data_IF_619935820399
#
_entry.id   IF_619935820399
#
_cell.length_a   1.000
_cell.length_b   1.000
_cell.length_c   1.000
_cell.angle_alpha   90.00
_cell.angle_beta   90.00
_cell.angle_gamma   90.00
#
_symmetry.space_group_name_H-M   'P 1'
#
loop_
_entity.id
_entity.type
_entity.pdbx_description
1 polymer ?
#
# COMPACT_ATOMS: atom_id res chain seq x y z
N UNK A 1 48.63 75.14 66.05
CA UNK A 1 47.19 75.00 65.44
C UNK A 1 48.18 73.88 63.93
N UNK A 2 49.39 73.59 63.86
CA UNK A 2 49.61 73.04 62.99
C UNK A 2 49.06 71.51 62.89
N UNK A 3 49.40 70.89 64.07
CA UNK A 3 48.52 69.45 63.98
C UNK A 3 47.22 68.97 63.88
N UNK A 4 46.69 70.47 64.14
CA UNK A 4 45.29 70.43 63.88
C UNK A 4 44.56 70.73 62.32
N UNK A 5 45.33 70.99 61.84
CA UNK A 5 45.33 71.07 59.98
C UNK A 5 45.73 69.55 59.71
N UNK A 6 46.63 68.87 59.90
CA UNK A 6 46.68 67.52 59.67
C UNK A 6 45.81 66.63 59.93
N UNK A 7 45.06 66.71 61.50
CA UNK A 7 44.35 65.56 61.51
C UNK A 7 43.26 65.44 60.80
N UNK A 8 42.54 66.87 60.60
CA UNK A 8 41.32 67.07 59.87
C UNK A 8 41.28 67.15 58.28
N UNK A 9 43.10 66.80 57.74
CA UNK A 9 43.22 66.50 56.40
C UNK A 9 43.30 64.84 56.27
N UNK A 10 44.01 64.24 57.25
CA UNK A 10 44.04 62.81 57.21
C UNK A 10 42.42 62.48 57.61
N UNK A 11 41.56 62.67 58.61
CA UNK A 11 40.33 62.31 58.51
C UNK A 11 39.32 62.22 57.28
N UNK A 12 39.48 63.73 56.75
CA UNK A 12 38.85 63.99 55.13
C UNK A 12 39.52 62.90 54.06
N UNK A 13 41.06 62.32 54.09
CA UNK A 13 41.02 61.25 53.27
C UNK A 13 40.97 60.55 53.51
N UNK A 14 40.51 59.89 54.90
CA UNK A 14 39.96 58.32 55.23
C UNK A 14 38.55 58.10 54.91
N UNK A 15 38.01 59.33 55.14
CA UNK A 15 36.88 59.67 54.71
C UNK A 15 36.22 59.56 53.04
N UNK A 16 37.11 59.59 52.23
CA UNK A 16 37.55 60.13 50.30
C UNK A 16 37.65 58.52 50.69
N UNK A 17 38.83 58.03 51.02
CA UNK A 17 39.20 56.49 50.83
C UNK A 17 37.67 55.43 51.07
N UNK A 18 36.98 55.79 52.65
CA UNK A 18 35.88 54.95 52.53
C UNK A 18 34.91 55.17 51.51
N UNK A 19 34.86 56.60 51.27
CA UNK A 19 33.62 56.31 49.96
C UNK A 19 34.41 55.72 48.31
N UNK A 20 35.25 56.09 48.07
CA UNK A 20 35.57 54.86 47.03
C UNK A 20 35.67 54.05 47.24
N UNK A 21 35.85 53.49 48.43
CA UNK A 21 35.85 51.80 49.05
C UNK A 21 34.40 51.69 48.35
N UNK A 22 33.29 51.89 49.08
CA UNK A 22 31.72 51.97 49.43
C UNK A 22 31.59 52.25 47.13
N UNK A 23 32.13 52.90 46.62
CA UNK A 23 31.37 53.12 45.46
C UNK A 23 32.02 51.95 44.62
N UNK A 24 33.46 51.71 44.84
CA UNK A 24 33.72 50.19 44.45
C UNK A 24 33.05 49.32 44.81
N UNK A 25 32.70 48.83 45.99
CA UNK A 25 31.61 47.46 46.61
C UNK A 25 30.50 47.90 45.81
N UNK A 26 30.04 49.47 45.45
CA UNK A 26 28.48 48.99 44.69
C UNK A 26 28.44 49.00 43.02
N UNK A 27 29.84 49.53 42.75
CA UNK A 27 30.28 48.95 41.06
C UNK A 27 30.58 47.24 41.28
N UNK A 28 30.80 46.63 42.03
CA UNK A 28 31.21 45.36 42.16
C UNK A 28 29.62 44.32 42.15
N UNK A 29 28.81 45.17 42.99
CA UNK A 29 27.76 44.59 43.51
C UNK A 29 26.70 44.53 41.87
N UNK A 30 26.79 45.99 41.19
CA UNK A 30 25.98 45.99 40.17
C UNK A 30 26.48 45.14 38.57
N UNK A 31 28.08 45.39 38.77
CA UNK A 31 28.65 44.28 37.72
C UNK A 31 28.40 42.81 37.95
N UNK A 32 27.93 41.82 39.28
CA UNK A 32 27.66 41.01 39.50
C UNK A 32 26.08 40.72 39.13
N UNK A 33 25.63 41.42 39.64
CA UNK A 33 24.13 41.44 39.46
C UNK A 33 23.76 41.57 37.72
N UNK A 34 24.76 42.21 36.83
CA UNK A 34 24.89 42.39 35.49
C UNK A 34 24.97 40.98 34.98
N UNK A 35 26.04 40.37 35.53
CA UNK A 35 26.55 39.29 35.02
C UNK A 35 25.60 38.25 35.37
N UNK A 36 24.78 38.40 36.31
CA UNK A 36 23.93 37.13 36.91
C UNK A 36 23.08 37.38 36.03
N UNK A 37 22.24 38.15 35.63
CA UNK A 37 21.25 38.83 34.97
C UNK A 37 21.50 37.75 33.28
N UNK A 38 23.08 38.37 32.68
CA UNK A 38 23.29 37.73 31.42
C UNK A 38 23.51 36.14 31.84
N UNK A 39 24.07 34.97 32.77
CA UNK A 39 23.94 34.05 32.98
C UNK A 39 22.65 33.57 33.06
N UNK A 40 21.94 34.22 33.72
CA UNK A 40 20.27 34.07 33.54
C UNK A 40 19.90 33.62 32.30
N UNK A 41 19.75 34.83 31.51
CA UNK A 41 19.11 35.33 29.95
C UNK A 41 19.88 33.96 29.40
N UNK A 42 21.24 33.55 29.49
CA UNK A 42 22.02 32.40 28.89
C UNK A 42 21.35 31.25 29.02
N UNK A 43 21.23 31.32 30.34
CA UNK A 43 20.47 29.79 30.97
C UNK A 43 19.14 29.22 30.46
N UNK A 44 18.36 30.53 30.35
CA UNK A 44 17.46 30.39 29.66
C UNK A 44 16.86 30.13 28.24
N UNK A 45 17.70 30.89 27.50
CA UNK A 45 18.15 30.61 26.08
C UNK A 45 18.55 28.96 26.05
N UNK A 46 19.21 28.51 26.84
CA UNK A 46 19.76 27.33 26.34
C UNK A 46 18.65 26.14 26.50
N UNK A 47 17.83 26.66 27.98
CA UNK A 47 16.84 25.42 28.68
C UNK A 47 15.70 25.60 26.97
N UNK A 48 15.30 26.65 26.62
CA UNK A 48 14.55 26.81 25.41
C UNK A 48 15.15 25.85 23.95
N UNK A 49 16.15 25.97 23.48
CA UNK A 49 16.83 25.27 22.72
C UNK A 49 16.57 23.90 23.08
N UNK A 50 17.44 23.28 24.66
CA UNK A 50 17.29 21.50 24.80
C UNK A 50 15.14 21.50 24.76
N UNK A 51 14.96 22.38 25.33
CA UNK A 51 13.23 21.78 24.85
C UNK A 51 12.63 21.51 23.55
N UNK A 52 13.31 22.24 22.80
CA UNK A 52 13.25 22.35 21.53
C UNK A 52 13.60 21.24 20.97
N UNK A 53 14.55 20.66 20.96
CA UNK A 53 15.74 19.93 20.80
C UNK A 53 14.90 18.29 20.95
N UNK A 54 14.10 18.49 22.35
CA UNK A 54 13.48 17.14 22.85
C UNK A 54 12.38 17.15 22.09
N UNK A 55 11.37 18.37 21.66
CA UNK A 55 10.07 17.71 20.96
C UNK A 55 10.28 17.47 19.88
N UNK A 56 11.24 18.20 18.79
CA UNK A 56 12.24 17.40 17.45
C UNK A 56 12.03 16.24 17.72
N UNK A 57 13.14 16.10 18.78
CA UNK A 57 13.37 14.24 19.26
C UNK A 57 11.86 12.90 19.27
N UNK A 58 11.42 14.02 20.19
CA UNK A 58 10.14 13.15 20.28
C UNK A 58 9.11 13.04 18.78
N UNK A 59 8.67 14.00 18.56
CA UNK A 59 8.83 14.39 16.62
C UNK A 59 9.19 12.97 16.01
N UNK A 60 10.57 13.10 15.96
CA UNK A 60 11.49 12.34 15.13
C UNK A 60 10.98 11.08 15.40
N UNK A 61 10.87 10.42 16.42
CA UNK A 61 10.51 9.25 17.23
C UNK A 61 9.24 8.86 16.82
N UNK A 62 7.87 9.70 16.11
CA UNK A 62 6.84 9.24 16.10
C UNK A 62 5.74 9.67 17.08
N UNK A 63 6.12 10.42 17.56
CA UNK A 63 5.20 10.79 18.54
C UNK A 63 4.26 12.25 17.87
N UNK A 64 2.93 11.38 17.47
CA UNK A 64 1.93 12.05 16.45
C UNK A 64 1.37 13.25 17.20
N UNK A 65 0.98 13.83 18.43
CA UNK A 65 0.78 15.08 19.22
C UNK A 65 2.03 15.83 19.04
N UNK A 66 3.08 15.65 19.38
CA UNK A 66 4.63 16.63 18.89
C UNK A 66 4.42 16.93 17.53
N UNK A 67 4.35 15.67 16.63
CA UNK A 67 4.23 16.08 15.59
C UNK A 67 3.23 17.01 14.76
N UNK A 68 2.00 17.10 15.19
CA UNK A 68 1.08 17.99 14.73
C UNK A 68 1.18 19.41 15.31
N UNK A 69 1.87 19.44 16.27
CA UNK A 69 2.02 20.39 16.80
C UNK A 69 2.68 21.26 16.77
N UNK A 70 4.07 20.75 15.37
CA UNK A 70 5.47 21.38 15.20
C UNK A 70 4.69 21.81 13.55
N UNK A 71 3.91 20.69 12.99
CA UNK A 71 3.65 21.13 11.91
C UNK A 71 2.67 22.10 12.12
N UNK A 72 1.71 22.23 13.01
CA UNK A 72 0.91 23.78 13.65
C UNK A 72 1.42 25.05 13.33
N UNK A 73 2.08 25.18 14.62
CA UNK A 73 3.58 26.03 14.87
C UNK A 73 4.66 26.34 13.60
N UNK A 74 4.94 25.54 12.58
CA UNK A 74 5.56 25.77 11.48
C UNK A 74 4.81 26.54 10.58
N UNK A 75 3.14 25.98 10.41
CA UNK A 75 2.22 26.91 9.29
C UNK A 75 2.69 28.45 9.11
N UNK A 76 2.74 29.09 10.65
CA UNK A 76 2.96 30.97 10.15
C UNK A 76 4.36 30.79 9.69
N UNK A 77 5.88 30.55 9.87
CA UNK A 77 6.83 30.58 9.70
C UNK A 77 7.43 29.57 8.27
N UNK A 78 7.32 28.79 7.87
CA UNK A 78 7.81 28.00 6.70
C UNK A 78 6.73 26.68 6.48
N UNK A 79 6.02 26.76 5.35
CA UNK A 79 4.88 26.12 4.82
C UNK A 79 5.54 24.77 4.44
N UNK A 80 7.20 25.07 3.97
CA UNK A 80 8.05 23.49 3.53
C UNK A 80 8.40 22.93 4.89
N UNK A 81 8.43 23.69 6.11
CA UNK A 81 8.61 22.61 7.69
C UNK A 81 7.01 22.14 7.80
N UNK A 82 6.10 22.95 7.90
CA UNK A 82 4.77 22.41 8.33
C UNK A 82 4.62 21.40 7.34
N UNK A 83 4.81 21.30 5.98
CA UNK A 83 4.62 20.23 5.40
C UNK A 83 5.19 18.68 5.71
N UNK A 84 6.54 19.13 5.69
CA UNK A 84 7.40 17.80 6.17
C UNK A 84 7.17 17.00 7.66
N UNK A 85 6.15 17.79 8.80
CA UNK A 85 5.71 17.70 9.98
C UNK A 85 4.12 16.88 9.43
N UNK A 86 3.49 17.27 8.60
CA UNK A 86 1.87 16.83 8.32
C UNK A 86 2.47 15.66 7.31
N UNK A 87 3.41 15.28 6.62
CA UNK A 87 3.75 14.40 5.88
C UNK A 87 4.09 12.61 6.67
N UNK A 88 5.11 13.37 7.71
CA UNK A 88 5.34 12.45 8.29
C UNK A 88 4.47 12.11 9.85
N UNK A 89 3.16 12.86 10.16
CA UNK A 89 1.89 12.43 10.48
C UNK A 89 1.44 11.35 9.62
N UNK A 90 1.19 11.90 8.60
CA UNK A 90 0.11 10.97 7.33
C UNK A 90 0.79 9.50 6.91
N UNK A 91 2.16 9.61 6.95
CA UNK A 91 3.25 8.54 7.01
C UNK A 91 2.91 7.40 8.44
N UNK A 92 2.32 7.93 9.26
CA UNK A 92 1.83 7.19 10.45
C UNK A 92 0.37 7.07 10.76
N UNK A 93 -0.21 7.10 9.39
CA UNK A 93 -1.75 6.66 9.66
C UNK A 93 -2.73 8.14 10.10
N UNK A 94 -1.50 9.35 10.01
CA UNK A 94 -2.34 10.37 10.76
C UNK A 94 -3.63 10.93 9.68
N UNK A 95 -4.44 10.85 9.91
CA UNK A 95 -5.73 11.66 9.35
C UNK A 95 -5.51 12.87 8.96
N UNK A 96 -5.48 13.66 10.34
CA UNK A 96 -5.13 15.12 10.86
C UNK A 96 -4.21 15.65 9.41
N UNK A 97 -2.63 14.55 9.58
CA UNK A 97 -1.47 14.72 9.04
C UNK A 97 -1.97 14.88 7.26
N UNK A 98 -2.70 13.73 6.70
CA UNK A 98 -3.14 13.75 5.51
C UNK A 98 -3.89 14.95 5.30
N UNK A 99 -4.99 15.50 6.11
CA UNK A 99 -5.77 16.86 5.20
C UNK A 99 -4.57 18.03 5.35
N UNK A 100 -4.03 18.03 6.84
CA UNK A 100 -2.40 18.93 6.44
C UNK A 100 -1.74 18.89 5.13
N UNK A 101 -1.71 17.96 4.69
CA UNK A 101 -0.80 17.60 3.43
C UNK A 101 -1.90 18.14 1.84
N UNK A 102 -2.95 17.58 2.35
CA UNK A 102 -3.43 18.42 0.96
C UNK A 102 -4.08 19.57 1.13
N UNK A 103 -4.18 20.37 2.12
CA UNK A 103 -4.48 21.60 2.44
C UNK A 103 -3.46 22.54 2.05
N UNK A 104 -2.10 22.33 2.22
CA UNK A 104 -0.71 22.69 2.35
C UNK A 104 -0.51 22.91 0.71
N UNK A 105 -1.09 21.97 0.00
CA UNK A 105 -0.65 21.26 -1.90
C UNK A 105 -1.71 22.58 -2.03
N UNK A 106 -2.88 22.97 -1.22
CA UNK A 106 -3.70 23.73 -2.51
C UNK A 106 -3.59 24.85 -2.49
N UNK A 107 -2.83 25.81 -1.24
CA UNK A 107 -2.17 27.23 -1.11
C UNK A 107 -0.85 26.98 -1.83
N UNK A 108 0.33 25.52 -2.15
CA UNK A 108 1.38 25.45 -3.30
C UNK A 108 1.35 24.83 -4.47
N UNK A 109 0.10 25.54 -5.16
CA UNK A 109 -0.56 25.36 -6.70
C UNK A 109 0.45 24.97 -8.08
N UNK A 110 1.60 25.33 -7.45
CA UNK A 110 2.33 25.92 -8.76
C UNK A 110 3.65 24.25 -8.46
N UNK A 111 3.66 23.66 -7.27
CA UNK A 111 4.62 22.16 -6.96
C UNK A 111 3.35 20.96 -7.72
N UNK A 112 3.86 20.41 -8.94
CA UNK A 112 3.05 19.32 -9.19
C UNK A 112 3.39 18.10 -8.48
N UNK A 113 4.60 17.87 -8.41
CA UNK A 113 4.50 17.03 -7.19
C UNK A 113 3.88 16.50 -5.86
N UNK A 114 3.93 17.83 -5.33
CA UNK A 114 3.25 17.85 -4.01
C UNK A 114 1.64 17.66 -4.54
N UNK A 115 0.59 18.38 -5.44
CA UNK A 115 -0.56 17.89 -6.12
C UNK A 115 -0.92 16.06 -6.25
N UNK A 116 0.01 15.62 -7.11
CA UNK A 116 0.46 14.03 -6.60
C UNK A 116 -0.05 13.67 -5.51
N UNK A 117 0.97 13.98 -4.73
CA UNK A 117 0.98 13.66 -3.34
C UNK A 117 -0.61 13.94 -2.19
N UNK A 118 -0.65 15.06 -2.57
CA UNK A 118 -2.21 15.75 -2.13
C UNK A 118 -3.53 14.78 -2.67
N UNK A 119 -3.05 14.00 -4.17
CA UNK A 119 -4.23 13.25 -4.58
C UNK A 119 -4.25 11.68 -3.96
N UNK A 120 -2.65 11.34 -3.98
CA UNK A 120 -3.07 10.02 -3.14
C UNK A 120 -3.39 9.86 -1.33
N UNK A 121 -3.34 11.38 -1.10
CA UNK A 121 -3.83 11.50 0.33
C UNK A 121 -5.09 11.64 0.75
N UNK A 122 -5.84 12.47 -0.24
CA UNK A 122 -7.32 12.53 -0.76
C UNK A 122 -7.88 11.06 -1.05
N UNK A 123 -7.23 9.96 -1.43
CA UNK A 123 -7.48 9.21 -2.33
C UNK A 123 -7.34 7.62 -0.73
N UNK A 124 -6.38 7.93 -0.47
CA UNK A 124 -6.27 7.39 1.47
C UNK A 124 -7.40 7.87 2.40
N UNK A 125 -7.70 9.19 2.55
CA UNK A 125 -8.76 9.48 3.72
C UNK A 125 -10.54 8.95 2.93
N UNK A 126 -10.50 8.91 1.98
CA UNK A 126 -11.39 8.53 1.20
C UNK A 126 -11.85 7.13 1.39
N UNK A 127 -11.14 5.85 1.15
CA UNK A 127 -10.36 4.84 1.38
C UNK A 127 -10.85 4.43 3.29
N UNK A 128 -10.15 5.12 3.85
CA UNK A 128 -10.50 5.14 5.50
C UNK A 128 -11.73 5.27 5.87
N UNK A 129 -12.68 6.20 5.20
CA UNK A 129 -13.99 6.73 5.52
C UNK A 129 -15.31 5.60 4.69
N UNK A 130 -14.53 4.59 4.02
CA UNK A 130 -15.16 3.39 4.20
C UNK A 130 -15.45 3.38 2.13
N UNK A 131 -14.83 4.09 1.43
CA UNK A 131 -14.87 4.03 0.05
C UNK A 131 -13.54 2.66 -0.25
N UNK A 132 -14.15 1.45 -0.43
CA UNK A 132 -13.77 0.26 -0.78
C UNK A 132 -12.75 0.76 -2.51
N UNK A 133 -13.41 1.08 -3.10
CA UNK A 133 -12.53 1.58 -4.64
C UNK A 133 -11.61 2.46 -4.24
N UNK A 134 -11.78 3.51 -2.97
CA UNK A 134 -10.46 4.26 -2.97
C UNK A 134 -9.62 3.42 -2.41
N UNK A 135 -9.64 2.74 -1.62
CA UNK A 135 -9.24 1.91 -0.18
C UNK A 135 -7.89 1.15 -1.95
N UNK A 136 -8.82 0.44 -2.51
CA UNK A 136 -8.21 -0.50 -3.60
C UNK A 136 -6.76 0.28 -4.45
N UNK A 137 -7.74 1.84 -4.60
CA UNK A 137 -6.77 2.49 -5.77
C UNK A 137 -5.32 2.89 -4.55
N UNK A 138 -5.41 3.22 -3.27
CA UNK A 138 -4.63 3.75 -2.52
C UNK A 138 -3.77 2.74 -2.73
N UNK A 139 -3.75 1.31 -1.81
CA UNK A 139 -2.89 0.31 -2.28
C UNK A 139 -2.51 0.30 -3.87
N UNK A 140 -2.87 0.45 -4.82
CA UNK A 140 -1.98 0.37 -6.16
C UNK A 140 -1.06 1.26 -6.18
N UNK A 141 -1.54 2.46 -5.42
CA UNK A 141 -0.97 4.19 -5.42
C UNK A 141 0.26 3.31 -4.49
N UNK A 142 0.45 2.83 -3.74
CA UNK A 142 1.64 2.24 -2.72
C UNK A 142 2.40 1.39 -3.41
N UNK A 143 1.92 0.71 -4.32
CA UNK A 143 2.96 -0.43 -5.10
C UNK A 143 3.75 0.21 -6.48
N UNK A 144 3.13 1.06 -6.74
CA UNK A 144 3.50 1.87 -8.23
C UNK A 144 4.06 3.17 -7.53
N UNK A 145 4.45 3.79 -6.33
CA UNK A 145 4.92 4.89 -5.84
C UNK A 145 4.33 6.46 -6.30
N UNK A 146 3.08 6.44 -6.82
CA UNK A 146 2.37 7.06 -6.98
C UNK A 146 1.69 8.03 -5.81
N UNK A 147 2.47 9.30 -5.82
CA UNK A 147 2.32 10.29 -5.03
C UNK A 147 2.65 9.94 -3.95
N UNK A 148 3.29 8.92 -3.91
CA UNK A 148 3.98 8.46 -2.38
C UNK A 148 5.21 7.71 -2.53
N UNK A 149 6.24 7.29 -1.14
CA UNK A 149 7.10 6.55 -1.75
C UNK A 149 6.25 4.68 -1.62
N UNK A 150 6.79 3.92 -2.58
CA UNK A 150 6.79 2.62 -2.62
C UNK A 150 6.95 1.69 -1.32
N UNK A 151 5.85 1.14 -0.82
CA UNK A 151 5.23 0.65 0.14
C UNK A 151 4.53 -0.81 -0.39
N UNK A 152 5.07 -1.46 -0.98
CA UNK A 152 4.97 -3.17 -1.25
C UNK A 152 3.99 -3.84 -0.13
N UNK A 153 4.51 -3.84 0.91
CA UNK A 153 3.54 -4.72 2.20
C UNK A 153 2.63 -4.02 1.92
N UNK A 154 2.29 -2.71 2.47
CA UNK A 154 1.02 -2.03 2.69
C UNK A 154 0.02 -1.42 1.50
N UNK A 155 0.65 -1.76 0.25
CA UNK A 155 0.14 -2.18 -0.93
C UNK A 155 -0.87 -2.85 -1.26
N UNK A 156 -0.28 -4.26 -0.76
CA UNK A 156 -1.08 -5.59 -0.97
C UNK A 156 -2.21 -5.70 0.61
N UNK A 157 -1.57 -5.21 1.64
CA UNK A 157 -2.56 -5.07 2.85
C UNK A 157 -3.92 -4.32 2.33
N UNK A 158 -4.12 -3.33 2.11
CA UNK A 158 -5.19 -2.36 1.64
C UNK A 158 -5.69 -3.16 0.56
N UNK A 159 -5.16 -4.01 -0.88
CA UNK A 159 -5.89 -4.49 -1.67
C UNK A 159 -6.90 -5.83 -0.96
N UNK A 160 -5.88 -6.80 -0.39
CA UNK A 160 -6.53 -7.75 0.01
C UNK A 160 -7.52 -7.24 1.12
N UNK A 161 -7.79 -6.55 2.15
CA UNK A 161 -9.11 -6.31 2.53
C UNK A 161 -10.21 -5.21 1.85
N UNK A 162 -9.67 -4.42 0.92
CA UNK A 162 -10.86 -4.36 -0.40
C UNK A 162 -11.49 -5.18 -0.78
N UNK A 163 -10.39 -6.21 -1.00
CA UNK A 163 -11.07 -7.45 -1.58
C UNK A 163 -11.88 -8.69 -0.46
N UNK A 164 -11.60 -8.52 0.18
CA UNK A 164 -12.68 -9.02 1.68
C UNK A 164 -13.38 -8.11 1.85
N UNK A 165 -13.91 -6.21 1.68
CA UNK A 165 -14.89 -6.40 1.95
C UNK A 165 -16.44 -5.76 0.54
N UNK A 166 -15.36 -6.95 -0.41
CA UNK A 166 -16.26 -7.19 -1.50
C UNK A 166 -15.86 -6.31 -3.55
N UNK A 167 -14.51 -5.71 -3.04
CA UNK A 167 -14.11 -5.15 -4.09
C UNK A 167 -13.73 -6.19 -5.53
N UNK A 168 -14.56 -6.37 -5.84
CA UNK A 168 -13.86 -6.96 -7.32
C UNK A 168 -12.99 -6.60 -8.17
N UNK A 169 -12.27 -5.74 -8.43
CA UNK A 169 -11.14 -5.46 -8.40
C UNK A 169 -10.02 -5.82 -8.00
N UNK A 170 -10.30 -5.20 -6.57
CA UNK A 170 -9.08 -5.81 -5.87
C UNK A 170 -9.25 -7.46 -5.94
N UNK A 171 -10.26 -8.44 -5.86
CA UNK A 171 -10.15 -9.82 -5.98
C UNK A 171 -9.37 -10.31 -7.09
N UNK A 172 -9.70 -9.64 -8.64
CA UNK A 172 -8.88 -10.21 -9.20
C UNK A 172 -7.33 -9.84 -9.65
N UNK A 173 -7.25 -8.59 -9.13
CA UNK A 173 -6.03 -8.45 -8.80
C UNK A 173 -5.20 -9.46 -7.66
N UNK A 174 -5.87 -9.98 -6.72
CA UNK A 174 -5.17 -10.68 -5.54
C UNK A 174 -4.78 -12.24 -6.37
N UNK A 175 -5.84 -12.74 -6.96
CA UNK A 175 -5.81 -13.49 -8.21
C UNK A 175 -4.03 -13.67 -8.74
N UNK A 176 -4.15 -12.29 -9.97
CA UNK A 176 -3.06 -12.06 -10.57
C UNK A 176 -1.64 -12.15 -10.17
N UNK A 177 -1.41 -11.41 -8.54
CA UNK A 177 -0.54 -11.20 -8.08
C UNK A 177 -0.01 -13.04 -7.24
N UNK A 178 -1.51 -14.09 -7.16
CA UNK A 178 -0.74 -14.96 -6.53
C UNK A 178 -0.31 -15.84 -7.76
N UNK A 179 -0.79 -15.72 -8.88
CA UNK A 179 0.54 -15.77 -9.95
C UNK A 179 1.70 -15.29 -10.50
N UNK A 180 1.97 -13.97 -10.05
CA UNK A 180 2.77 -13.58 -10.45
C UNK A 180 4.24 -13.78 -9.89
N UNK A 181 5.09 -14.11 -11.08
CA UNK A 181 6.82 -14.62 -10.44
C UNK A 181 7.29 -13.58 -9.54
N UNK A 182 6.75 -12.18 -9.52
CA UNK A 182 7.34 -11.71 -8.21
C UNK A 182 6.73 -12.36 -6.97
N UNK A 183 6.11 -12.88 -6.73
CA UNK A 183 5.38 -13.58 -5.87
C UNK A 183 5.83 -15.09 -5.37
N UNK A 184 7.16 -14.70 -4.63
CA UNK A 184 7.68 -16.16 -4.70
C UNK A 184 6.77 -17.30 -3.17
N UNK A 185 5.98 -16.95 -3.00
CA UNK A 185 5.20 -17.46 -1.84
C UNK A 185 3.69 -17.38 -2.80
N UNK A 186 3.58 -16.80 -3.72
CA UNK A 186 2.24 -17.24 -4.81
C UNK A 186 2.17 -19.01 -4.37
N UNK A 187 0.52 -18.81 -4.79
CA UNK A 187 0.12 -20.31 -5.11
C UNK A 187 -0.97 -20.62 -6.33
N UNK A 188 -0.93 -21.17 -6.92
CA UNK A 188 -2.05 -21.14 -8.21
C UNK A 188 -3.73 -22.00 -7.64
N UNK A 189 -3.69 -22.13 -6.67
CA UNK A 189 -5.22 -22.45 -5.67
C UNK A 189 -5.34 -21.21 -4.97
N UNK A 190 -4.94 -20.45 -3.94
CA UNK A 190 -5.05 -19.40 -3.97
C UNK A 190 -5.77 -18.56 -5.04
N UNK A 191 -4.96 -18.39 -6.49
CA UNK A 191 -5.26 -17.60 -7.34
C UNK A 191 -6.36 -17.90 -7.84
N UNK A 192 -6.94 -19.31 -7.87
CA UNK A 192 -8.07 -19.58 -8.31
C UNK A 192 -8.96 -19.50 -7.55
N UNK A 193 -9.07 -19.36 -5.64
CA UNK A 193 -10.25 -18.83 -4.77
C UNK A 193 -10.54 -17.51 -5.01
N UNK A 194 -9.20 -16.44 -5.35
CA UNK A 194 -9.88 -15.36 -5.43
C UNK A 194 -10.39 -15.04 -6.84
N UNK A 195 -9.98 -15.73 -7.98
CA UNK A 195 -10.89 -15.57 -8.91
C UNK A 195 -12.33 -15.83 -8.58
N UNK A 196 -12.64 -17.35 -8.04
CA UNK A 196 -13.84 -17.69 -7.80
C UNK A 196 -15.29 -16.67 -7.03
N UNK A 197 -14.24 -15.90 -5.71
CA UNK A 197 -14.54 -15.25 -5.04
C UNK A 197 -15.14 -13.79 -6.20
N UNK A 198 -14.34 -13.35 -7.30
CA UNK A 198 -14.99 -12.58 -8.07
C UNK A 198 -15.97 -13.17 -8.81
N UNK A 199 -15.93 -14.43 -9.75
CA UNK A 199 -17.00 -14.83 -10.23
C UNK A 199 -17.96 -14.70 -9.28
N UNK A 200 -18.36 -15.28 -8.17
CA UNK A 200 -19.63 -15.44 -7.28
C UNK A 200 -20.39 -14.28 -7.25
N UNK A 201 -19.45 -12.92 -7.47
CA UNK A 201 -20.32 -11.61 -7.29
C UNK A 201 -20.28 -11.49 -8.98
N UNK A 202 -20.46 -12.32 -9.56
CA UNK A 202 -21.29 -12.08 -10.82
C UNK A 202 -20.25 -11.26 -11.74
N UNK A 203 -18.87 -11.02 -11.82
CA UNK A 203 -17.61 -10.59 -12.29
C UNK A 203 -17.62 -11.71 -13.68
N UNK A 204 -17.82 -10.69 -15.07
CA UNK A 204 -17.16 -11.89 -16.22
C UNK A 204 -15.71 -11.87 -16.13
N UNK A 205 -15.27 -11.25 -15.58
CA UNK A 205 -13.64 -11.04 -16.16
C UNK A 205 -13.30 -12.25 -14.65
N UNK A 206 -13.88 -12.54 -13.54
CA UNK A 206 -13.54 -13.43 -12.67
C UNK A 206 -13.67 -15.14 -13.38
N UNK A 207 -15.29 -15.23 -13.53
CA UNK A 207 -15.47 -15.98 -14.67
C UNK A 207 -14.63 -16.49 -16.02
N UNK A 208 -14.37 -15.46 -16.34
CA UNK A 208 -13.02 -15.73 -17.91
C UNK A 208 -11.63 -16.32 -16.78
N UNK A 209 -11.63 -15.56 -15.66
CA UNK A 209 -10.22 -16.51 -15.09
C UNK A 209 -10.19 -17.65 -14.33
N UNK A 210 -11.42 -17.96 -14.07
CA UNK A 210 -11.47 -19.55 -13.48
C UNK A 210 -11.69 -20.75 -14.40
N UNK A 211 -12.38 -20.04 -15.56
CA UNK A 211 -12.32 -20.82 -17.22
C UNK A 211 -11.04 -21.21 -17.20
N UNK A 212 -10.38 -19.91 -17.14
CA UNK A 212 -8.58 -20.22 -18.02
C UNK A 212 -7.85 -20.88 -17.08
N UNK A 213 -8.41 -21.57 -15.35
CA UNK A 213 -7.47 -21.84 -14.42
C UNK A 213 -8.16 -23.49 -14.95
N UNK A 214 -8.93 -23.41 -15.13
CA UNK A 214 -9.46 -25.41 -15.25
C UNK A 214 -8.85 -25.36 -16.61
N UNK A 215 -8.73 -24.29 -17.67
CA UNK A 215 -8.20 -25.18 -18.94
C UNK A 215 -6.73 -25.24 -18.92
N UNK A 216 -6.30 -24.51 -18.09
CA UNK A 216 -4.67 -24.48 -17.94
C UNK A 216 -3.58 -25.97 -16.56
N UNK A 217 -5.38 -26.37 -15.69
CA UNK A 217 -4.96 -26.94 -14.66
C UNK A 217 -4.25 -26.00 -13.50
N UNK A 218 -4.54 -24.94 -13.50
CA UNK A 218 -3.77 -23.73 -12.67
C UNK A 218 -4.47 -23.37 -11.21
N UNK A 219 -3.80 -24.44 -10.27
CA UNK A 219 -4.61 -24.20 -8.40
C UNK A 219 -6.06 -25.26 -8.65
N UNK A 220 -6.08 -25.88 -9.41
CA UNK A 220 -6.75 -27.48 -9.93
C UNK A 220 -6.69 -28.08 -10.80
N UNK A 221 -7.36 -29.28 -11.20
CA UNK A 221 -6.85 -30.25 -12.49
C UNK A 221 -7.77 -29.29 -13.52
N UNK A 222 -6.99 -30.03 -14.67
CA UNK A 222 -7.84 -29.70 -15.91
C UNK A 222 -9.16 -29.89 -15.61
N UNK A 223 -9.52 -29.20 -16.73
CA UNK A 223 -11.41 -30.19 -16.67
C UNK A 223 -11.53 -28.85 -17.53
N UNK A 224 -11.95 -29.30 -18.90
CA UNK A 224 -12.62 -28.78 -20.10
C UNK A 224 -14.04 -28.49 -19.98
N UNK A 225 -14.95 -29.48 -19.15
CA UNK A 225 -16.12 -28.95 -18.81
C UNK A 225 -16.27 -27.86 -18.20
N UNK A 226 -15.63 -28.08 -17.03
CA UNK A 226 -15.25 -26.98 -16.20
C UNK A 226 -15.11 -25.45 -16.56
N UNK A 227 -14.27 -25.53 -17.54
CA UNK A 227 -13.61 -24.14 -18.19
C UNK A 227 -14.71 -23.45 -18.93
N UNK A 228 -15.40 -24.83 -19.89
CA UNK A 228 -16.30 -24.27 -21.10
C UNK A 228 -17.55 -23.71 -20.19
N UNK A 229 -17.96 -24.19 -19.00
CA UNK A 229 -19.35 -23.50 -18.56
C UNK A 229 -18.90 -22.20 -17.84
N UNK A 230 -17.84 -21.67 -17.40
CA UNK A 230 -17.16 -20.79 -16.73
C UNK A 230 -17.32 -19.69 -17.96
N UNK A 231 -16.57 -19.96 -19.12
CA UNK A 231 -16.31 -19.00 -20.21
C UNK A 231 -18.15 -18.58 -20.43
N UNK A 232 -18.68 -19.99 -20.66
CA UNK A 232 -20.05 -19.68 -21.56
C UNK A 232 -20.71 -18.90 -20.38
N UNK A 233 -20.67 -19.08 -19.63
CA UNK A 233 -20.99 -17.89 -18.26
C UNK A 233 -20.96 -16.58 -18.26
N UNK A 234 -19.78 -16.60 -18.50
CA UNK A 234 -19.04 -15.32 -19.01
C UNK A 234 -19.84 -14.20 -20.28
N UNK A 235 -19.50 -15.53 -20.99
CA UNK A 235 -20.37 -14.91 -22.35
C UNK A 235 -22.10 -14.82 -22.63
N UNK A 236 -22.61 -15.33 -21.66
CA UNK A 236 -23.84 -15.13 -21.73
C UNK A 236 -24.15 -13.47 -21.20
N UNK A 237 -23.22 -13.24 -20.37
CA UNK A 237 -23.34 -11.63 -19.62
C UNK A 237 -22.59 -10.64 -20.97
N UNK A 238 -22.64 -11.37 -21.69
CA UNK A 238 -23.07 -10.12 -23.02
C UNK A 238 -20.93 -9.51 -23.06
N UNK A 239 -20.16 -10.63 -22.70
CA UNK A 239 -18.76 -10.03 -22.39
C UNK A 239 -18.41 -11.03 -23.74
N UNK A 240 -17.99 -9.94 -24.58
CA UNK A 240 -17.15 -10.40 -25.91
C UNK A 240 -15.70 -11.09 -25.70
N UNK A 241 -15.08 -10.74 -24.62
CA UNK A 241 -13.91 -11.60 -24.57
C UNK A 241 -13.91 -12.95 -23.80
N UNK A 242 -14.93 -12.74 -22.98
CA UNK A 242 -15.62 -14.64 -23.02
C UNK A 242 -16.11 -15.08 -23.77
N UNK A 243 -16.70 -14.68 -24.83
CA UNK A 243 -17.27 -15.06 -26.01
C UNK A 243 -15.98 -16.39 -26.91
N UNK A 244 -14.74 -14.89 -27.12
CA UNK A 244 -13.67 -15.54 -27.59
C UNK A 244 -13.23 -16.28 -27.43
N UNK A 245 -12.78 -16.41 -26.09
CA UNK A 245 -12.51 -17.70 -24.92
C UNK A 245 -13.44 -18.63 -24.70
N UNK A 246 -14.49 -18.45 -24.99
CA UNK A 246 -15.72 -19.93 -25.12
C UNK A 246 -15.30 -20.51 -26.53
N UNK A 247 -15.33 -19.77 -27.79
CA UNK A 247 -15.15 -20.18 -28.96
C UNK A 247 -13.22 -20.65 -29.02
N UNK A 248 -12.58 -20.21 -28.64
CA UNK A 248 -10.89 -20.96 -28.27
C UNK A 248 -11.17 -22.49 -27.65
N UNK A 249 -11.85 -22.30 -26.38
CA UNK A 249 -11.79 -23.74 -26.03
C UNK A 249 -12.63 -24.66 -26.62
N UNK A 250 -13.94 -24.51 -27.19
CA UNK A 250 -14.33 -25.70 -28.18
C UNK A 250 -13.93 -25.80 -29.28
N UNK A 251 -12.70 -24.71 -29.80
CA UNK A 251 -12.38 -25.46 -30.58
C UNK A 251 -11.42 -26.56 -30.96
N UNK A 252 -11.25 -26.98 -32.20
CA UNK A 252 -10.64 -28.73 -32.00
C UNK A 252 -11.31 -29.80 -31.40
N UNK A 253 -12.18 -29.43 -30.58
CA UNK A 253 -12.99 -30.48 -29.73
C UNK A 253 -14.41 -31.32 -30.42
N UNK A 254 -13.92 -33.04 -30.22
CA UNK A 254 -15.03 -33.61 -30.49
C UNK A 254 -16.06 -33.43 -32.18
N UNK A 255 -17.21 -34.08 -32.07
CA UNK A 255 -17.56 -33.84 -33.48
C UNK A 255 -18.02 -32.78 -33.47
N UNK A 256 -18.53 -31.94 -32.65
CA UNK A 256 -19.50 -30.69 -33.16
C UNK A 256 -18.75 -29.42 -32.40
N UNK A 257 -17.63 -29.52 -31.59
CA UNK A 257 -17.19 -28.44 -31.43
C UNK A 257 -17.03 -27.35 -32.14
N UNK A 258 -16.29 -27.30 -33.14
CA UNK A 258 -15.92 -26.40 -34.08
C UNK A 258 -17.23 -25.74 -34.68
N UNK A 259 -18.55 -26.38 -34.38
CA UNK A 259 -19.91 -25.68 -34.69
C UNK A 259 -20.35 -24.92 -33.73
N UNK A 260 -19.84 -25.21 -32.40
CA UNK A 260 -19.96 -24.28 -31.27
C UNK A 260 -19.00 -23.21 -30.74
N UNK A 261 -17.81 -23.64 -31.32
CA UNK A 261 -16.85 -22.22 -31.36
C UNK A 261 -17.13 -21.19 -32.13
N UNK A 262 -17.51 -21.59 -33.65
CA UNK A 262 -17.84 -20.99 -34.51
C UNK A 262 -18.65 -19.93 -34.14
N UNK A 263 -20.01 -20.06 -33.19
CA UNK A 263 -21.14 -19.24 -32.84
C UNK A 263 -20.62 -18.47 -32.03
N UNK A 264 -19.61 -19.16 -30.67
CA UNK A 264 -19.04 -18.00 -30.01
C UNK A 264 -18.13 -16.90 -30.63
N UNK A 265 -17.22 -17.49 -31.21
CA UNK A 265 -16.41 -16.25 -32.15
C UNK A 265 -17.34 -15.51 -33.25
N UNK A 266 -18.35 -16.05 -33.73
CA UNK A 266 -18.81 -14.71 -34.73
C UNK A 266 -19.77 -13.88 -34.15
N UNK A 267 -20.24 -14.53 -32.35
CA UNK A 267 -20.96 -13.65 -31.77
C UNK A 267 -19.97 -12.47 -31.06
N UNK A 268 -18.92 -13.14 -30.49
CA UNK A 268 -17.11 -11.78 -30.09
C UNK A 268 -16.91 -11.01 -31.01
N UNK A 269 -16.67 -11.56 -31.96
CA UNK A 269 -16.25 -10.83 -33.20
C UNK A 269 -17.15 -9.60 -33.72
N UNK A 270 -18.68 -9.87 -33.69
CA UNK A 270 -19.70 -9.05 -33.97
C UNK A 270 -20.19 -7.76 -32.29
N UNK A 271 -19.73 -8.25 -31.22
CA UNK A 271 -19.55 -7.53 -30.07
C UNK A 271 -18.46 -6.46 -29.71
N UNK A 272 -17.24 -7.14 -31.09
CA UNK A 272 -16.26 -6.06 -31.17
C UNK A 272 -14.86 -6.48 -30.62
N UNK A 273 -14.89 -7.42 -30.18
CA UNK A 273 -13.49 -8.24 -30.17
C UNK A 273 -12.97 -8.82 -31.52
N UNK A 274 -11.92 -7.60 -31.59
CA UNK A 274 -10.79 -7.65 -33.03
C UNK A 274 -10.35 -9.24 -33.18
N UNK A 275 -10.09 -9.73 -32.05
CA UNK A 275 -9.17 -11.03 -32.13
C UNK A 275 -10.09 -12.00 -32.25
N UNK A 276 -11.28 -12.09 -32.09
CA UNK A 276 -12.35 -13.31 -32.70
C UNK A 276 -12.34 -13.55 -34.12
N UNK A 277 -11.82 -11.93 -34.71
CA UNK A 277 -12.05 -12.46 -36.40
C UNK A 277 -11.04 -13.46 -36.89
N UNK A 278 -9.82 -13.40 -36.96
CA UNK A 278 -9.29 -14.15 -37.11
C UNK A 278 -8.97 -16.01 -36.76
N UNK A 279 -9.62 -16.27 -35.39
CA UNK A 279 -10.39 -17.41 -35.22
C UNK A 279 -11.15 -17.76 -35.91
N UNK A 280 -12.28 -17.03 -35.99
CA UNK A 280 -13.60 -17.77 -36.01
C UNK A 280 -13.54 -17.88 -37.79
N UNK A 281 -12.48 -17.38 -38.69
CA UNK A 281 -12.37 -17.35 -39.96
C UNK A 281 -11.59 -18.99 -40.17
N UNK A 282 -10.28 -19.16 -39.45
CA UNK A 282 -9.69 -20.45 -39.45
C UNK A 282 -11.16 -21.73 -39.16
N UNK A 283 -11.99 -21.46 -37.94
CA UNK A 283 -12.60 -22.50 -37.80
C UNK A 283 -13.81 -22.46 -38.91
N UNK A 284 -14.27 -21.33 -39.68
CA UNK A 284 -15.23 -21.50 -40.77
C UNK A 284 -14.56 -22.26 -41.59
N UNK A 285 -13.13 -21.92 -42.20
CA UNK A 285 -12.72 -22.76 -42.95
C UNK A 285 -12.63 -24.32 -42.84
N UNK A 286 -12.60 -25.34 -41.61
CA UNK A 286 -12.13 -26.25 -41.11
C UNK A 286 -14.25 -26.78 -41.23
N UNK A 287 -14.83 -26.26 -41.22
CA UNK A 287 -16.58 -26.91 -41.03
C UNK A 287 -17.22 -26.61 -42.22
N UNK A 288 -16.80 -25.52 -43.44
CA UNK A 288 -17.05 -25.78 -44.96
C UNK A 288 -18.67 -24.48 -44.61
N UNK A 289 -18.43 -23.75 -45.81
CA UNK A 289 -19.86 -22.62 -46.11
C UNK A 289 -20.75 -22.83 -45.67
N UNK A 290 -21.73 -23.74 -46.34
CA UNK A 290 -22.85 -24.53 -45.85
C UNK A 290 -22.88 -24.70 -44.65
N UNK A 291 -22.52 -25.29 -43.43
CA UNK A 291 -22.55 -25.21 -42.15
C UNK A 291 -22.25 -23.49 -41.26
N UNK A 292 -21.57 -23.33 -42.03
CA UNK A 292 -21.34 -21.65 -41.54
C UNK A 292 -22.97 -20.86 -41.75
N UNK A 293 -23.38 -21.16 -43.05
CA UNK A 293 -24.71 -19.93 -43.20
C UNK A 293 -25.45 -20.68 -42.19
N UNK A 294 -25.52 -21.99 -41.67
CA UNK A 294 -26.66 -22.80 -41.14
C UNK A 294 -26.29 -22.01 -39.35
N UNK A 295 -24.83 -21.93 -39.15
CA UNK A 295 -24.91 -21.71 -37.70
C UNK A 295 -24.95 -19.97 -37.27
N UNK A 296 -24.98 -19.08 -38.79
CA UNK A 296 -25.37 -17.98 -38.63
C UNK A 296 -26.75 -17.51 -38.41
N UNK A 297 -27.44 -18.21 -38.91
CA UNK A 297 -29.04 -18.44 -38.71
C UNK A 297 -29.58 -18.30 -37.35
N UNK A 298 -28.67 -19.14 -36.97
CA UNK A 298 -28.78 -19.61 -35.10
C UNK A 298 -28.31 -18.58 -34.75
N UNK A 299 -26.83 -17.72 -34.51
CA UNK A 299 -26.44 -17.18 -33.95
C UNK A 299 -26.42 -15.73 -33.92
N UNK A 300 -27.30 -15.22 -35.44
CA UNK A 300 -27.99 -13.87 -35.29
C UNK A 300 -28.89 -13.49 -34.07
N UNK A 301 -29.87 -14.63 -34.12
CA UNK A 301 -31.11 -14.55 -33.11
C UNK A 301 -30.37 -14.18 -31.84
N UNK A 302 -29.40 -14.62 -31.30
CA UNK A 302 -29.14 -14.98 -30.29
C UNK A 302 -27.69 -13.97 -29.77
N UNK A 303 -27.62 -13.14 -31.07
CA UNK A 303 -26.78 -12.12 -30.96
C UNK A 303 -27.86 -10.44 -30.05
N UNK A 304 -28.75 -10.91 -30.87
CA UNK A 304 -29.94 -9.75 -30.93
C UNK A 304 -30.59 -9.75 -29.63
N UNK A 305 -30.43 -10.80 -28.53
CA UNK A 305 -30.69 -11.10 -27.23
C UNK A 305 -29.88 -10.99 -26.45
N UNK A 306 -28.43 -11.19 -26.87
CA UNK A 306 -27.40 -10.77 -25.99
C UNK A 306 -27.22 -9.20 -26.39
N UNK A 307 -27.48 -8.54 -27.41
CA UNK A 307 -27.58 -6.72 -27.24
C UNK A 307 -28.65 -6.12 -26.49
N UNK A 308 -29.94 -7.44 -26.47
CA UNK A 308 -30.67 -6.73 -25.87
C UNK A 308 -30.54 -6.06 -24.01
N UNK A 309 -29.70 -6.73 -23.24
CA UNK A 309 -28.98 -7.04 -22.03
C UNK A 309 -29.96 -7.94 -21.26
N UNK A 310 -30.90 -8.49 -21.69
CA UNK A 310 -31.61 -9.52 -20.85
C UNK A 310 -31.54 -11.13 -21.06
N UNK A 311 -30.61 -11.68 -20.75
CA UNK A 311 -30.40 -13.17 -21.25
C UNK A 311 -30.51 -13.07 -19.87
N UNK A 312 -31.53 -14.72 -19.75
CA UNK A 312 -31.94 -15.39 -18.60
C UNK A 312 -30.50 -16.39 -17.97
N UNK A 313 -30.20 -16.37 -16.76
CA UNK A 313 -28.83 -17.10 -16.50
C UNK A 313 -28.95 -18.83 -17.26
N UNK A 314 -28.17 -19.30 -17.25
CA UNK A 314 -27.90 -20.23 -18.05
C UNK A 314 -29.00 -20.69 -18.93
N UNK A 315 -29.66 -19.73 -19.61
CA UNK A 315 -30.89 -20.15 -20.87
C UNK A 315 -29.86 -20.08 -22.22
N UNK A 316 -28.65 -20.10 -22.37
CA UNK A 316 -27.71 -19.99 -23.99
C UNK A 316 -27.05 -21.53 -23.67
N UNK A 317 -26.69 -21.60 -22.21
CA UNK A 317 -25.64 -23.10 -22.37
C UNK A 317 -26.82 -24.09 -22.11
N UNK A 318 -28.06 -24.18 -21.41
CA UNK A 318 -29.00 -24.89 -21.78
C UNK A 318 -29.80 -25.14 -23.01
N UNK A 319 -29.61 -24.43 -23.84
CA UNK A 319 -29.91 -24.11 -25.41
C UNK A 319 -28.75 -24.87 -26.11
N UNK A 320 -27.55 -24.35 -25.97
CA UNK A 320 -26.62 -25.09 -26.75
C UNK A 320 -26.36 -27.11 -26.13
N UNK A 321 -26.97 -27.25 -24.87
CA UNK A 321 -26.73 -28.34 -24.63
C UNK A 321 -27.65 -29.38 -24.99
N UNK A 322 -28.65 -29.04 -25.24
CA UNK A 322 -29.72 -29.62 -25.84
C UNK A 322 -29.41 -29.94 -26.85
N UNK A 323 -29.26 -28.95 -27.77
CA UNK A 323 -28.94 -28.96 -29.21
C UNK A 323 -27.41 -29.67 -29.62
N UNK A 324 -26.80 -29.81 -29.04
CA UNK A 324 -25.62 -30.51 -29.17
C UNK A 324 -25.37 -31.95 -28.46
N UNK A 325 -25.98 -32.23 -27.78
CA UNK A 325 -26.57 -33.33 -26.47
C UNK A 325 -24.64 -33.10 -25.81
N UNK A 326 -24.69 -31.68 -25.21
CA UNK A 326 -23.70 -31.69 -24.66
C UNK A 326 -23.72 -32.18 -22.66
N UNK A 327 -22.99 -32.67 -22.14
CA UNK A 327 -23.11 -33.36 -20.51
C UNK A 327 -23.35 -32.10 -20.30
N UNK A 328 -24.17 -31.86 -19.37
CA UNK A 328 -24.59 -30.35 -18.39
C UNK A 328 -23.76 -30.36 -17.11
N UNK A 329 -23.19 -29.65 -17.19
CA UNK A 329 -21.99 -29.07 -15.81
C UNK A 329 -22.96 -27.93 -15.55
N UNK A 330 -23.09 -27.88 -14.04
CA UNK A 330 -23.85 -26.66 -13.21
C UNK A 330 -22.74 -26.61 -11.70
N UNK A 331 -22.10 -25.62 -11.41
CA UNK A 331 -21.56 -26.14 -10.21
C UNK A 331 -23.01 -25.69 -9.14
N UNK A 332 -23.11 -26.96 -7.88
CA UNK A 332 -23.93 -26.57 -7.33
C UNK A 332 -23.11 -25.84 -6.04
N UNK A 333 -23.93 -25.37 -4.74
CA UNK A 333 -23.25 -25.03 -3.85
C UNK A 333 -22.33 -25.43 -3.55
N UNK A 334 -22.52 -26.80 -2.51
CA UNK A 334 -21.43 -27.49 -1.59
C UNK A 334 -20.00 -27.82 -2.52
N UNK A 335 -19.85 -27.48 -3.91
CA UNK A 335 -18.82 -28.14 -4.72
C UNK A 335 -18.21 -26.17 -4.34
N UNK A 336 -19.16 -25.02 -4.98
CA UNK A 336 -18.90 -23.80 -4.97
C UNK A 336 -18.13 -23.53 -3.03
N UNK A 337 -18.93 -24.06 -2.36
CA UNK A 337 -18.51 -23.67 -1.07
C UNK A 337 -17.26 -24.35 -0.15
N UNK A 338 -17.17 -25.64 -0.99
CA UNK A 338 -15.79 -25.97 -0.93
C UNK A 338 -14.65 -25.13 -1.61
N UNK A 339 -14.43 -25.19 -2.76
CA UNK A 339 -13.28 -24.21 -3.47
C UNK A 339 -13.59 -22.53 -2.34
N UNK A 340 -14.24 -22.28 -1.77
CA UNK A 340 -14.32 -21.02 -1.26
C UNK A 340 -13.94 -21.34 0.46
N UNK A 341 -13.76 -22.55 0.74
CA UNK A 341 -13.22 -22.61 2.36
C UNK A 341 -11.72 -22.40 2.38
N UNK A 342 -11.39 -21.48 3.72
CA UNK A 342 -10.42 -21.19 3.54
C UNK A 342 -9.30 -22.74 4.22
N UNK A 343 -9.91 -23.79 4.22
CA UNK A 343 -9.17 -24.75 4.35
C UNK A 343 -8.16 -25.71 3.99
N UNK A 344 -8.34 -25.02 2.32
CA UNK A 344 -7.36 -25.02 1.26
C UNK A 344 -6.10 -24.26 1.76
N UNK A 345 -6.17 -23.18 2.36
CA UNK A 345 -4.67 -22.69 2.76
C UNK A 345 -3.95 -23.13 3.45
N UNK A 346 -4.37 -24.11 4.44
CA UNK A 346 -3.27 -24.46 5.96
C UNK A 346 -3.15 -26.12 5.04
N UNK A 347 -3.26 -27.10 4.41
CA UNK A 347 -3.27 -28.15 4.45
C UNK A 347 -1.72 -28.72 3.48
N UNK A 348 -1.13 -27.90 2.38
CA UNK A 348 -0.02 -27.88 1.70
C UNK A 348 0.75 -26.86 2.57
N UNK A 349 0.79 -26.09 3.57
CA UNK A 349 1.45 -25.62 4.46
C UNK A 349 2.39 -26.44 5.63
N UNK A 350 1.79 -27.44 5.84
CA UNK A 350 2.97 -28.75 6.28
C UNK A 350 3.82 -29.42 6.19
N UNK A 351 4.29 -28.73 4.61
CA UNK A 351 5.38 -29.68 3.89
C UNK A 351 6.40 -28.33 3.68
N UNK A 352 7.02 -27.44 4.64
CA UNK A 352 8.52 -27.38 4.42
C UNK A 352 8.90 -26.74 6.04
N UNK A 353 9.52 -27.08 6.58
CA UNK A 353 10.12 -26.70 7.80
C UNK A 353 10.90 -25.43 7.93
N UNK A 354 10.19 -24.91 9.23
CA UNK A 354 10.77 -23.81 9.78
C UNK A 354 9.85 -23.57 11.08
N UNK A 355 10.81 -23.64 12.33
CA UNK A 355 10.01 -23.54 13.44
C UNK A 355 9.00 -22.08 14.01
N UNK A 356 8.13 -22.56 14.30
CA UNK A 356 6.83 -21.27 14.56
C UNK A 356 7.53 -20.38 15.90
N UNK A 357 7.58 -19.17 15.42
CA UNK A 357 8.13 -18.01 16.65
C UNK A 357 6.58 -17.88 17.57
N UNK A 358 6.15 -18.58 18.59
CA UNK A 358 4.95 -18.43 19.13
C UNK A 358 5.32 -16.47 20.07
N UNK A 359 4.84 -15.68 19.82
CA UNK A 359 4.97 -13.94 20.12
C UNK A 359 3.40 -14.01 21.48
N UNK A 360 2.62 -14.64 22.04
CA UNK A 360 1.71 -14.07 23.03
C UNK A 360 1.86 -15.12 24.52
N UNK A 361 2.09 -14.93 25.16
CA UNK A 361 1.80 -13.21 26.26
C UNK A 361 2.26 -13.85 27.34
N UNK A 362 2.85 -13.17 28.57
CA UNK A 362 2.63 -13.20 29.53
C UNK A 362 3.26 -12.09 31.13
N UNK A 363 2.38 -11.57 31.28
CA UNK A 363 2.80 -10.21 32.26
C UNK A 363 2.45 -10.61 33.53
N UNK A 364 3.52 -10.62 33.96
CA UNK A 364 3.81 -10.74 35.49
C UNK A 364 3.83 -9.68 36.52
N UNK A 365 3.34 -9.67 38.02
CA UNK A 365 2.97 -8.61 38.64
C UNK A 365 4.21 -7.71 39.11
N UNK A 366 3.64 -6.58 39.73
CA UNK A 366 4.75 -5.30 40.31
C UNK A 366 4.73 -5.94 41.56
N UNK A 367 6.27 -5.69 42.14
CA UNK A 367 6.78 -6.04 43.30
C UNK A 367 7.99 -4.39 43.24
N UNK A 368 7.70 -3.93 44.58
CA UNK A 368 8.28 -3.05 45.41
C UNK A 368 9.67 -2.66 45.35
N UNK A 369 10.31 -1.51 45.30
CA UNK A 369 11.48 -1.09 45.31
C UNK A 369 12.81 -1.82 46.13
N UNK A 370 13.88 -2.02 45.81
CA UNK A 370 15.22 -1.88 46.24
C UNK A 370 16.54 -0.96 45.43
N UNK A 371 17.13 -0.48 46.53
CA UNK A 371 18.19 0.98 45.67
C UNK A 371 18.94 0.73 45.10
N UNK A 372 19.73 1.18 44.30
CA UNK A 372 20.86 1.23 42.85
C UNK A 372 22.63 1.18 43.28
N UNK A 373 22.72 0.15 42.87
CA UNK A 373 24.25 -0.40 43.23
C UNK A 373 25.14 1.15 42.68
N UNK A 374 26.63 1.58 42.84
CA UNK A 374 27.21 2.58 42.49
C UNK A 374 27.71 2.46 40.96
N UNK A 375 28.37 3.02 40.40
CA UNK A 375 28.67 3.97 39.37
C UNK A 375 30.13 3.35 39.04
N UNK A 376 30.56 2.56 37.94
CA UNK A 376 32.09 2.54 37.44
C UNK A 376 32.57 3.66 36.44
N UNK A 377 33.67 3.66 36.86
CA UNK A 377 34.67 4.64 36.41
C UNK A 377 34.76 5.37 34.21
N UNK A 378 34.73 6.45 34.13
CA UNK A 378 35.03 6.96 33.10
C UNK A 378 36.69 5.79 32.56
N UNK A 379 36.13 5.68 31.74
CA UNK A 379 37.96 5.84 29.97
C UNK A 379 37.20 6.37 28.99
N UNK A 380 38.07 7.10 28.69
CA UNK A 380 37.96 7.99 27.04
C UNK A 380 37.95 7.02 26.12
N UNK A 381 37.12 6.67 25.17
CA UNK A 381 37.32 6.06 23.99
C UNK A 381 37.57 7.30 22.87
N UNK A 382 38.69 7.65 22.20
CA UNK A 382 39.30 8.41 21.48
C UNK A 382 39.05 8.10 19.83
N UNK A 383 38.27 8.59 18.57
CA UNK A 383 37.83 7.63 17.38
C UNK A 383 38.70 8.78 16.72
N UNK A 384 39.82 9.42 16.53
CA UNK A 384 40.28 9.64 15.35
C UNK A 384 41.30 8.99 14.94
N UNK A 385 41.77 7.91 14.32
CA UNK A 385 42.65 7.31 13.41
C UNK A 385 41.57 6.94 12.90
N UNK A 386 42.33 6.67 11.03
CA UNK A 386 42.00 5.94 10.09
C UNK A 386 40.72 6.01 8.86
N UNK A 387 40.45 7.03 8.17
CA UNK A 387 40.02 7.03 7.39
C UNK A 387 41.03 8.55 5.93
N UNK A 388 41.96 8.24 5.33
CA UNK A 388 42.23 9.13 4.17
C UNK A 388 43.43 8.53 3.61
N UNK A 389 43.55 7.82 2.95
CA UNK A 389 44.98 7.38 1.58
C UNK A 389 45.87 7.25 1.16
N UNK A 390 46.97 6.96 0.45
CA UNK A 390 46.47 6.24 -0.84
C UNK A 390 47.53 5.16 -1.16
N UNK A 391 46.53 4.42 -2.29
CA UNK A 391 47.43 3.25 -2.74
C UNK A 391 48.73 3.98 -3.44
N UNK A 392 49.56 2.80 -3.13
CA UNK A 392 51.09 2.80 -4.34
C UNK A 392 51.28 1.82 -4.81
N UNK A 393 51.54 1.52 -5.81
CA UNK A 393 52.08 0.85 -6.99
C UNK A 393 53.50 -0.17 -7.10
N UNK A 394 53.56 -1.32 -8.10
CA UNK A 394 54.42 -2.08 -8.19
C UNK A 394 55.35 -2.79 -7.36
N UNK A 395 55.10 -4.20 -7.98
CA UNK A 395 56.18 -5.10 -8.87
C UNK A 395 57.77 -5.57 -7.93
N UNK A 396 58.18 -6.49 -8.89
CA UNK A 396 58.02 -8.09 -8.36
C UNK A 396 59.39 -8.65 -7.78
N UNK A 397 59.22 -9.91 -7.96
CA UNK A 397 59.97 -10.99 -7.97
C UNK A 397 59.58 -12.36 -7.11
N UNK A 398 59.29 -13.51 -7.52
CA UNK A 398 60.51 -14.33 -8.87
C UNK A 398 59.53 -15.39 -8.70
#
# INVERSE_FOLDING_TARGET
MGIAITATGLSLILIFVWMISLSMRKQRLEAERKAREVAYRKAMQKAREQERKEREFKAETGHIPTILYLAKESERDNLKRALYWYDKAAKLDNVTGMYGVVRLAERMREDVILREQANFWRTAIAGMEGDIDAKFATGKALLSGRGTEKNIPKGHQLIEMAADEGCIPAMLYMGEWQLSPENTAGRSADALFWFMKAAEQDSAEGKIQVGLCYLRGTGTDKSMVKACYWLERAAESGSAEAMFHAGEAWKDTGKTGNAIAYIWLFLSANMGYEPARAVRDEVASNIGVDVVVGLQSIAKPLQRKLASGFVKKHSIIRALNKVYKREPYFPDQDELNELLSEEHHEEESLLDGAPELNFDAEVPPQQEFASPPKQPSKEVLDFTQNFLQPQNLNKPHS
#
